data_IF_412423760583
#
_entry.id   IF_412423760583
#
_cell.length_a   1.000
_cell.length_b   1.000
_cell.length_c   1.000
_cell.angle_alpha   90.00
_cell.angle_beta   90.00
_cell.angle_gamma   90.00
#
_symmetry.space_group_name_H-M   'P 1'
#
loop_
_entity.id
_entity.type
_entity.pdbx_description
1 polymer ?
#
# COMPACT_ATOMS: atom_id res chain seq x y z
N UNK A 1 26.21 -16.93 26.34
CA UNK A 1 26.18 -15.93 26.18
C UNK A 1 24.73 -16.11 25.66
N UNK A 2 23.94 -15.76 26.82
CA UNK A 2 21.91 -15.27 26.48
C UNK A 2 21.61 -14.64 25.46
N UNK A 3 20.87 -15.30 24.73
CA UNK A 3 20.55 -14.81 23.01
C UNK A 3 19.40 -13.80 23.58
N UNK A 4 19.64 -12.45 22.96
CA UNK A 4 18.99 -11.59 23.29
C UNK A 4 17.54 -11.34 22.49
N UNK A 5 16.09 -11.13 23.37
CA UNK A 5 15.03 -11.41 22.94
C UNK A 5 14.71 -10.06 21.80
N UNK A 6 13.91 -10.22 20.78
CA UNK A 6 13.99 -9.31 19.93
C UNK A 6 12.37 -9.16 19.68
N UNK A 7 11.50 -8.03 19.72
CA UNK A 7 10.21 -8.42 19.55
C UNK A 7 10.16 -7.12 18.52
N UNK A 8 8.42 -7.53 17.85
CA UNK A 8 7.84 -6.40 17.34
C UNK A 8 7.50 -5.26 17.92
N UNK A 9 7.73 -4.10 17.78
CA UNK A 9 6.45 -3.18 18.69
C UNK A 9 5.60 -2.16 17.42
N UNK A 10 6.10 -2.30 16.50
CA UNK A 10 5.11 -1.49 15.75
C UNK A 10 4.74 -2.58 13.98
N UNK A 11 3.99 -1.82 13.87
CA UNK A 11 3.60 -2.23 12.52
C UNK A 11 3.26 -0.71 11.30
N UNK A 12 3.56 -1.02 10.01
CA UNK A 12 3.09 -0.10 8.95
C UNK A 12 2.87 -0.39 7.74
N UNK A 13 2.14 -0.04 6.98
CA UNK A 13 1.60 -0.69 5.59
C UNK A 13 1.48 0.25 4.77
N UNK A 14 1.46 -0.03 3.28
CA UNK A 14 0.84 0.91 2.31
C UNK A 14 0.65 -0.12 0.84
N UNK A 15 -0.37 -0.27 1.00
CA UNK A 15 -0.53 -1.75 0.07
C UNK A 15 -1.77 -1.67 -1.12
N UNK A 16 -1.95 -2.30 -1.99
CA UNK A 16 -3.26 -2.13 -2.76
C UNK A 16 -4.62 -2.53 -1.95
N UNK A 17 -4.22 -3.55 -1.16
CA UNK A 17 -5.05 -3.71 0.07
C UNK A 17 -5.21 -2.96 1.02
N UNK A 18 -4.70 -1.72 1.20
CA UNK A 18 -4.91 -1.09 2.48
C UNK A 18 -3.93 -0.30 2.43
N UNK A 19 -4.16 0.76 2.96
CA UNK A 19 -2.79 2.24 3.61
C UNK A 19 -2.79 2.08 5.00
N UNK A 20 -3.39 1.67 5.47
CA UNK A 20 -3.12 0.74 7.22
C UNK A 20 -3.55 -0.24 7.53
N UNK A 21 -2.48 -0.66 8.37
CA UNK A 21 -2.57 -2.17 9.05
C UNK A 21 -4.08 -2.80 9.13
N UNK A 22 -4.92 -2.05 9.69
CA UNK A 22 -6.27 -2.29 9.90
C UNK A 22 -7.09 -2.78 8.56
N UNK A 23 -7.28 -1.59 7.58
CA UNK A 23 -7.64 -1.76 6.54
C UNK A 23 -7.25 -3.05 5.90
N UNK A 24 -5.68 -3.41 5.98
CA UNK A 24 -4.95 -4.59 5.10
C UNK A 24 -4.82 -5.50 5.35
N UNK A 25 -5.31 -5.69 7.09
CA UNK A 25 -5.85 -7.08 7.49
C UNK A 25 -7.33 -7.38 7.29
N UNK A 26 -8.00 -6.87 7.58
CA UNK A 26 -9.37 -7.00 7.20
C UNK A 26 -9.25 -7.65 5.74
N UNK A 27 -9.08 -6.74 4.56
CA UNK A 27 -9.35 -6.83 3.33
C UNK A 27 -8.70 -8.70 2.90
N UNK A 28 -7.60 -8.91 3.56
CA UNK A 28 -6.57 -9.92 3.51
C UNK A 28 -7.25 -11.07 3.88
N UNK A 29 -8.02 -10.83 4.90
CA UNK A 29 -8.81 -11.96 5.35
C UNK A 29 -10.50 -12.30 5.04
N UNK A 30 -10.65 -10.91 3.89
CA UNK A 30 -12.50 -11.07 3.56
C UNK A 30 -12.07 -11.55 2.25
N UNK A 31 -10.58 -12.03 1.67
CA UNK A 31 -9.94 -12.54 0.11
C UNK A 31 -10.70 -11.40 -0.64
N UNK A 32 -10.07 -10.81 0.01
CA UNK A 32 -10.68 -8.91 -1.13
C UNK A 32 -9.52 -8.98 -1.99
N UNK A 33 -9.07 -8.88 -3.27
CA UNK A 33 -7.97 -8.49 -4.34
C UNK A 33 -7.80 -7.14 -4.42
N UNK A 34 -6.98 -6.54 -3.97
CA UNK A 34 -6.21 -5.33 -4.72
C UNK A 34 -5.45 -4.97 -6.38
N UNK A 35 -5.77 -6.24 -7.28
CA UNK A 35 -5.10 -6.13 -8.33
C UNK A 35 -6.53 -5.46 -9.06
N UNK A 36 -6.51 -4.92 -9.83
CA UNK A 36 -7.35 -4.35 -10.67
C UNK A 36 -6.52 -3.84 -12.34
N UNK A 37 -7.83 -3.16 -12.84
CA UNK A 37 -6.70 -2.46 -14.20
C UNK A 37 -6.29 -1.27 -13.74
N UNK A 38 -4.92 -0.71 -14.32
CA UNK A 38 -4.31 -0.13 -14.45
C UNK A 38 -5.50 1.50 -14.47
N UNK A 39 -5.22 2.09 -13.58
CA UNK A 39 -5.89 3.45 -13.55
C UNK A 39 -5.12 5.11 -13.77
N UNK A 40 -3.94 4.17 -13.40
CA UNK A 40 -2.90 5.31 -13.18
C UNK A 40 -2.52 6.16 -14.51
N UNK A 41 -2.44 5.32 -15.67
CA UNK A 41 -2.08 6.09 -16.55
C UNK A 41 -2.74 4.82 -17.71
N UNK A 42 -2.99 5.39 -19.04
CA UNK A 42 -2.98 4.63 -20.42
C UNK A 42 -2.78 3.25 -21.05
N UNK A 43 -2.98 2.06 -20.24
CA UNK A 43 -2.62 0.95 -20.56
C UNK A 43 -2.75 0.22 -21.57
N UNK A 44 -3.31 1.01 -22.72
CA UNK A 44 -3.88 -0.27 -23.64
C UNK A 44 -3.10 -0.18 -24.70
N UNK A 45 -1.71 0.42 -24.67
CA UNK A 45 -0.73 0.01 -25.72
C UNK A 45 0.17 -1.27 -24.89
N UNK A 46 -0.43 -1.65 -24.15
CA UNK A 46 0.70 -2.39 -22.71
C UNK A 46 -0.06 -3.91 -22.74
N UNK A 47 1.03 -5.31 -22.78
CA UNK A 47 0.44 -6.18 -22.81
C UNK A 47 -0.20 -6.68 -21.98
N UNK A 48 0.84 -5.91 -20.32
CA UNK A 48 -0.10 -5.87 -19.14
C UNK A 48 -1.16 -4.80 -18.92
N UNK A 49 -2.25 -5.02 -18.47
CA UNK A 49 -3.15 -3.95 -17.93
C UNK A 49 -4.06 -4.23 -16.66
N UNK A 50 -3.69 -4.72 -15.97
CA UNK A 50 -3.28 -4.76 -14.86
C UNK A 50 -2.51 -4.28 -13.53
N UNK A 51 -3.04 -3.94 -12.19
CA UNK A 51 -1.78 -3.76 -11.34
C UNK A 51 -2.64 -3.76 -9.99
N UNK A 52 -1.44 -3.60 -8.90
CA UNK A 52 -2.07 -3.73 -7.80
C UNK A 52 -1.57 -2.36 -7.41
N UNK A 53 -2.66 -1.20 -7.59
CA UNK A 53 -2.74 -0.14 -7.51
C UNK A 53 -3.02 0.27 -5.96
N UNK A 54 -1.50 1.36 -5.22
CA UNK A 54 -2.58 1.70 -4.06
C UNK A 54 -3.99 3.02 -4.35
N UNK A 55 -4.57 2.73 -3.82
CA UNK A 55 -5.81 3.81 -4.04
C UNK A 55 -6.15 5.11 -2.83
N UNK A 56 -6.23 5.88 -3.02
CA UNK A 56 -6.48 6.73 -2.06
C UNK A 56 -5.43 7.11 -0.89
N UNK A 57 -4.12 6.92 -1.46
CA UNK A 57 -3.56 7.33 -0.65
C UNK A 57 -2.75 8.89 -1.04
N UNK A 58 -3.23 9.72 0.23
CA UNK A 58 -2.85 10.80 0.46
C UNK A 58 -1.50 11.37 0.99
N UNK A 59 -0.78 11.47 0.36
CA UNK A 59 0.97 12.38 0.80
C UNK A 59 1.07 13.42 1.80
N UNK A 60 -0.07 14.19 1.60
CA UNK A 60 -0.11 15.46 2.56
C UNK A 60 -0.48 15.32 3.65
N UNK A 61 -1.24 13.90 4.33
CA UNK A 61 -1.25 13.31 5.64
C UNK A 61 0.02 13.46 6.62
N UNK A 62 1.26 13.15 5.58
CA UNK A 62 2.13 12.39 6.21
C UNK A 62 3.73 14.19 5.82
N UNK A 63 3.46 14.49 4.87
CA UNK A 63 4.44 15.43 4.33
C UNK A 63 3.94 16.66 4.17
N UNK A 64 4.60 17.98 4.40
CA UNK A 64 3.99 19.30 3.54
C UNK A 64 3.92 18.93 2.08
N UNK A 65 3.28 19.89 1.77
CA UNK A 65 3.42 19.68 -0.12
C UNK A 65 4.85 20.22 -0.70
N UNK A 66 5.71 20.86 0.02
CA UNK A 66 6.90 21.68 -0.57
C UNK A 66 8.00 20.26 0.34
N UNK A 67 7.68 19.37 0.32
CA UNK A 67 8.57 18.38 0.73
C UNK A 67 8.37 17.17 -0.14
N UNK A 68 7.07 16.93 -0.39
CA UNK A 68 6.29 15.77 -1.01
C UNK A 68 6.54 16.10 -2.69
N UNK A 69 6.64 16.97 -3.17
CA UNK A 69 6.47 17.42 -4.99
C UNK A 69 8.23 17.37 -5.60
N UNK A 70 9.47 16.91 -4.76
CA UNK A 70 10.67 16.52 -4.51
C UNK A 70 11.00 15.27 -4.92
#
# INVERSE_FOLDING_TARGET
MARRRVVVTGLGIVSPVGNTVAEAWQNVVAGRSGIDRIARFDASAFPVQIAGEVRGFDIGQYLPLKDSCR
#
